data_IF_873114436619
#
_entry.id   IF_873114436619
#
_cell.length_a   1.000
_cell.length_b   1.000
_cell.length_c   1.000
_cell.angle_alpha   90.00
_cell.angle_beta   90.00
_cell.angle_gamma   90.00
#
_symmetry.space_group_name_H-M   'P 1'
#
loop_
_entity.id
_entity.type
_entity.pdbx_description
1 polymer ?
#
# COMPACT_ATOMS: atom_id res chain seq x y z
N UNK A 1 -14.82 -31.18 -4.65
CA UNK A 1 -15.58 -30.47 -3.78
C UNK A 1 -15.47 -29.16 -4.49
N UNK A 2 -16.14 -28.51 -4.56
CA UNK A 2 -16.32 -27.46 -5.45
C UNK A 2 -15.86 -26.01 -4.10
N UNK A 3 -14.78 -25.48 -4.41
CA UNK A 3 -14.46 -24.45 -3.74
C UNK A 3 -15.01 -22.78 -4.48
N UNK A 4 -16.53 -23.36 -3.47
CA UNK A 4 -17.45 -22.00 -3.53
C UNK A 4 -17.17 -20.67 -2.93
N UNK A 5 -16.46 -19.63 -2.99
CA UNK A 5 -16.34 -18.72 -2.27
C UNK A 5 -17.24 -18.01 -0.73
N UNK A 6 -16.84 -18.33 -0.05
CA UNK A 6 -17.39 -18.03 0.99
C UNK A 6 -18.28 -16.91 1.15
N UNK A 7 -18.01 -16.09 0.86
CA UNK A 7 -19.21 -14.89 0.53
C UNK A 7 -19.48 -14.59 -1.78
N UNK A 8 -20.31 -14.37 -1.95
CA UNK A 8 -20.94 -13.83 -3.24
C UNK A 8 -20.48 -12.38 -3.39
N UNK A 9 -20.47 -11.79 -2.30
CA UNK A 9 -19.90 -10.14 -2.56
C UNK A 9 -18.35 -10.21 -1.78
N UNK A 10 -17.07 -9.61 -2.64
CA UNK A 10 -15.82 -9.72 -2.85
C UNK A 10 -15.35 -8.71 -1.80
N UNK A 11 -16.07 -8.63 -0.44
CA UNK A 11 -15.60 -7.98 0.96
C UNK A 11 -13.35 -7.88 0.95
N UNK A 12 -12.99 -8.75 0.76
CA UNK A 12 -11.83 -8.49 0.59
C UNK A 12 -11.03 -7.39 -0.46
N UNK A 13 -11.51 -7.80 -1.48
CA UNK A 13 -11.15 -6.94 -2.68
C UNK A 13 -11.44 -5.26 -2.20
N UNK A 14 -12.72 -4.93 -2.13
CA UNK A 14 -13.45 -3.70 -2.10
C UNK A 14 -12.11 -3.57 -0.62
N UNK A 15 -12.68 -3.73 0.38
CA UNK A 15 -11.54 -3.46 1.78
C UNK A 15 -10.28 -3.11 1.70
N UNK A 16 -9.49 -4.47 0.83
CA UNK A 16 -8.36 -3.89 0.05
C UNK A 16 -7.91 -2.63 -0.75
N UNK A 17 -9.22 -2.54 -1.20
CA UNK A 17 -9.08 -0.94 -2.13
C UNK A 17 -9.47 0.14 -1.50
N UNK A 18 -10.26 -0.03 -0.56
CA UNK A 18 -10.76 1.20 0.60
C UNK A 18 -9.47 1.42 1.62
N UNK A 19 -8.58 0.64 2.20
CA UNK A 19 -7.18 0.84 2.30
C UNK A 19 -5.91 1.40 1.89
N UNK A 20 -6.28 1.18 0.71
CA UNK A 20 -4.89 1.43 -0.19
C UNK A 20 -6.05 3.08 -0.48
N UNK A 21 -7.31 3.74 -0.63
CA UNK A 21 -7.36 5.25 -0.82
C UNK A 21 -6.70 5.68 0.88
N UNK A 22 -7.16 5.36 1.89
CA UNK A 22 -6.63 5.86 3.12
C UNK A 22 -5.04 6.32 3.08
N UNK A 23 -4.25 5.04 2.64
CA UNK A 23 -2.76 5.43 2.57
C UNK A 23 -2.29 6.49 1.95
N UNK A 24 -2.61 6.55 0.53
CA UNK A 24 -2.83 7.36 -0.48
C UNK A 24 -3.11 8.84 0.25
N UNK A 25 -4.67 9.33 0.74
CA UNK A 25 -4.97 10.61 1.30
C UNK A 25 -3.72 10.72 2.27
N UNK A 26 -3.22 10.04 3.10
CA UNK A 26 -2.70 10.33 4.36
C UNK A 26 -1.07 10.82 4.28
N UNK A 27 -0.82 10.05 3.12
CA UNK A 27 0.77 10.49 2.49
C UNK A 27 0.65 12.01 1.81
N UNK A 28 -0.67 12.08 0.85
CA UNK A 28 -0.60 13.41 0.14
C UNK A 28 -1.34 14.34 1.39
N UNK A 29 -1.71 14.84 2.50
CA UNK A 29 -1.63 15.68 3.78
C UNK A 29 -0.59 15.67 3.87
N UNK A 30 0.83 14.56 4.08
CA UNK A 30 1.90 14.99 4.84
C UNK A 30 2.73 15.29 3.52
N UNK A 31 2.46 15.20 2.16
CA UNK A 31 3.57 16.09 1.03
C UNK A 31 3.08 17.58 1.24
N UNK A 32 1.42 17.90 1.45
CA UNK A 32 1.15 18.91 1.47
C UNK A 32 1.52 19.84 2.70
N UNK A 33 1.71 18.99 4.05
CA UNK A 33 2.42 19.86 4.52
C UNK A 33 3.94 20.02 4.77
N UNK A 34 4.62 19.82 3.77
CA UNK A 34 6.24 19.86 3.83
C UNK A 34 6.57 18.25 4.13
N UNK A 35 6.31 17.26 4.69
CA UNK A 35 6.75 16.21 4.78
C UNK A 35 6.76 16.04 6.58
N UNK A 36 6.04 16.94 7.06
CA UNK A 36 5.73 16.79 9.06
C UNK A 36 4.64 16.32 9.31
N UNK A 37 5.25 14.91 10.23
CA UNK A 37 4.10 13.93 10.32
C UNK A 37 4.15 14.60 12.13
N UNK A 38 2.48 15.11 12.19
CA UNK A 38 2.22 15.12 13.74
C UNK A 38 2.54 14.46 15.00
N UNK A 39 3.21 15.52 15.97
CA UNK A 39 3.66 14.39 17.12
C UNK A 39 4.49 13.29 16.53
N UNK A 40 4.59 12.27 16.87
CA UNK A 40 5.90 11.30 17.05
C UNK A 40 5.20 9.73 15.92
N UNK A 41 4.19 10.48 15.08
CA UNK A 41 3.72 9.34 13.92
C UNK A 41 5.59 9.09 13.30
N UNK A 42 5.14 7.74 12.64
CA UNK A 42 6.04 7.16 11.61
C UNK A 42 5.31 6.36 11.11
N UNK A 43 5.51 5.76 9.69
CA UNK A 43 5.02 4.98 8.95
C UNK A 43 5.89 3.44 8.59
N UNK A 44 5.53 2.50 8.41
CA UNK A 44 6.19 1.52 8.22
C UNK A 44 4.54 0.98 6.44
N UNK A 45 5.53 1.30 5.64
CA UNK A 45 4.93 0.68 4.26
C UNK A 45 5.70 -0.29 3.40
N UNK A 46 5.02 -1.23 3.27
CA UNK A 46 5.66 -2.17 2.90
C UNK A 46 5.32 -2.60 0.98
N UNK A 47 5.43 -2.94 0.11
CA UNK A 47 5.46 -3.32 -1.07
C UNK A 47 6.09 -4.01 -2.13
N UNK A 48 5.71 -4.64 -3.35
CA UNK A 48 6.52 -5.45 -3.77
C UNK A 48 7.19 -4.91 -4.88
N UNK A 49 8.20 -5.08 -4.79
CA UNK A 49 10.04 -4.16 -5.38
C UNK A 49 9.39 -4.40 -6.98
N UNK A 50 9.43 -5.57 -7.63
CA UNK A 50 9.00 -6.04 -8.50
C UNK A 50 7.79 -6.03 -9.58
N UNK A 51 6.63 -4.97 -8.71
CA UNK A 51 5.33 -4.65 -9.29
C UNK A 51 5.83 -3.53 -10.37
N UNK A 52 4.41 -3.68 -11.64
CA UNK A 52 4.89 -2.48 -12.03
C UNK A 52 4.20 -0.98 -11.57
N UNK A 53 5.04 -0.34 -12.20
CA UNK A 53 4.93 1.20 -11.57
C UNK A 53 5.70 1.39 -10.89
N UNK A 54 6.93 0.48 -9.80
CA UNK A 54 7.13 0.94 -8.99
C UNK A 54 8.78 1.13 -9.57
N UNK A 55 9.25 2.30 -9.31
CA UNK A 55 10.54 2.70 -10.15
C UNK A 55 11.46 3.04 -8.40
N UNK A 56 12.56 1.67 -8.28
CA UNK A 56 13.12 1.69 -7.31
C UNK A 56 15.36 1.63 -8.06
N UNK A 57 15.90 1.66 -7.36
CA UNK A 57 17.66 1.58 -7.93
C UNK A 57 17.68 0.19 -7.97
N UNK A 58 18.50 -0.40 -8.89
CA UNK A 58 18.43 -2.11 -9.36
C UNK A 58 19.13 -2.38 -7.92
N UNK A 59 19.73 -2.27 -7.52
CA UNK A 59 20.69 -2.83 -6.35
C UNK A 59 19.32 -3.07 -5.06
N UNK A 60 18.47 -2.34 -4.98
CA UNK A 60 17.73 -2.28 -4.01
C UNK A 60 16.53 -3.46 -4.63
N UNK A 61 16.13 -3.63 -6.10
CA UNK A 61 14.95 -4.59 -6.37
C UNK A 61 16.24 -5.99 -6.14
N UNK A 62 17.10 -6.32 -6.25
CA UNK A 62 18.37 -7.53 -6.15
C UNK A 62 18.23 -7.98 -5.01
N UNK A 63 18.08 -7.10 -4.02
CA UNK A 63 18.34 -7.43 -2.23
C UNK A 63 17.06 -7.54 -2.05
N UNK A 64 16.15 -7.32 -2.48
CA UNK A 64 14.47 -7.69 -1.87
C UNK A 64 13.81 -7.60 -3.45
N UNK A 65 13.83 -9.16 -3.24
CA UNK A 65 13.35 -9.79 -4.74
C UNK A 65 11.43 -9.69 -4.61
#
# INVERSE_FOLDING_TARGET
MSDAPDSLIPYDEIVQEALRAVVGRVLGQVATTGGSLPGAHHFYITFKTGAPGVDIPQRLRERFP
#
